data_IF_049429499367
#
_entry.id   IF_049429499367
#
_cell.length_a   1.000
_cell.length_b   1.000
_cell.length_c   1.000
_cell.angle_alpha   90.00
_cell.angle_beta   90.00
_cell.angle_gamma   90.00
#
_symmetry.space_group_name_H-M   'P 1'
#
loop_
_entity.id
_entity.type
_entity.pdbx_description
1 polymer ?
#
# COMPACT_ATOMS: atom_id res chain seq x y z
N UNK A 1 3.10 40.99 -76.80
CA UNK A 1 4.37 40.75 -75.96
C UNK A 1 3.95 41.42 -74.38
N UNK A 2 3.56 40.64 -73.05
CA UNK A 2 3.44 41.76 -72.06
C UNK A 2 4.11 41.18 -70.95
N UNK A 3 5.18 41.65 -70.53
CA UNK A 3 6.03 41.52 -69.33
C UNK A 3 5.20 42.03 -68.39
N UNK A 4 4.73 40.88 -67.69
CA UNK A 4 4.50 40.90 -66.16
C UNK A 4 5.23 40.86 -65.11
N UNK A 5 5.21 42.21 -64.47
CA UNK A 5 6.40 42.46 -63.65
C UNK A 5 6.17 41.90 -61.99
N UNK A 6 6.49 40.89 -61.85
CA UNK A 6 6.21 40.47 -60.51
C UNK A 6 6.93 41.23 -59.36
N UNK A 7 6.26 42.21 -58.88
CA UNK A 7 6.66 43.16 -57.39
C UNK A 7 6.97 41.68 -56.34
N UNK A 8 8.40 41.80 -55.93
CA UNK A 8 8.55 41.11 -55.08
C UNK A 8 8.37 41.98 -53.71
N UNK A 9 7.29 41.78 -52.92
CA UNK A 9 6.74 41.74 -51.84
C UNK A 9 7.73 41.94 -50.64
N UNK A 10 8.96 42.68 -50.56
CA UNK A 10 10.03 42.78 -49.52
C UNK A 10 9.09 42.95 -48.26
N UNK A 11 8.99 41.58 -47.65
CA UNK A 11 8.00 41.87 -46.29
C UNK A 11 9.20 42.29 -45.07
N UNK A 12 9.12 43.26 -45.08
CA UNK A 12 9.64 44.17 -44.25
C UNK A 12 10.01 43.44 -42.37
N UNK A 13 11.37 43.07 -42.59
CA UNK A 13 11.37 42.07 -41.31
C UNK A 13 11.51 43.20 -39.88
N UNK A 14 10.79 42.75 -39.47
CA UNK A 14 10.54 43.45 -38.08
C UNK A 14 11.28 42.82 -37.30
N UNK A 15 12.77 42.99 -36.79
CA UNK A 15 13.37 41.92 -35.82
C UNK A 15 12.51 42.35 -34.65
N UNK A 16 12.56 41.54 -33.47
CA UNK A 16 12.17 41.36 -32.02
C UNK A 16 12.51 42.66 -31.33
N UNK A 17 11.98 43.44 -30.83
CA UNK A 17 12.71 44.95 -29.76
C UNK A 17 13.17 43.44 -28.50
N UNK A 18 14.32 44.75 -27.82
CA UNK A 18 15.00 44.20 -26.97
C UNK A 18 13.04 43.85 -25.57
N UNK A 19 12.62 44.30 -25.71
CA UNK A 19 11.51 44.34 -24.77
C UNK A 19 10.81 43.32 -25.00
N UNK A 20 9.97 43.33 -26.26
CA UNK A 20 9.67 41.69 -26.78
C UNK A 20 10.59 40.28 -26.34
N UNK A 21 11.73 40.84 -26.79
CA UNK A 21 12.73 39.44 -26.14
C UNK A 21 12.34 39.01 -24.41
N UNK A 22 12.78 40.41 -23.91
CA UNK A 22 12.79 40.60 -22.84
C UNK A 22 11.41 39.85 -21.87
N UNK A 23 10.81 40.10 -22.06
CA UNK A 23 8.85 39.92 -21.92
C UNK A 23 8.62 38.29 -22.47
N UNK A 24 8.88 37.62 -23.91
CA UNK A 24 9.10 36.45 -24.13
C UNK A 24 9.63 35.48 -23.18
N UNK A 25 11.18 36.19 -22.64
CA UNK A 25 12.06 34.99 -21.84
C UNK A 25 11.32 34.86 -20.47
N UNK A 26 11.16 36.14 -19.67
CA UNK A 26 10.19 36.45 -18.33
C UNK A 26 9.20 35.31 -18.15
N UNK A 27 8.20 35.93 -19.64
CA UNK A 27 7.12 34.72 -19.20
C UNK A 27 7.91 33.04 -19.63
N UNK A 28 8.89 32.68 -20.18
CA UNK A 28 8.64 31.06 -20.77
C UNK A 28 9.60 31.07 -19.29
N UNK A 29 10.10 31.73 -18.56
CA UNK A 29 10.56 31.63 -17.13
C UNK A 29 10.06 31.29 -16.17
N UNK A 30 8.46 31.82 -16.00
CA UNK A 30 7.52 31.91 -14.95
C UNK A 30 6.91 30.55 -15.61
N UNK A 31 6.54 29.74 -17.01
CA UNK A 31 5.57 29.30 -17.24
C UNK A 31 6.74 27.60 -17.35
N UNK A 32 7.93 27.84 -17.16
CA UNK A 32 8.84 26.62 -16.88
C UNK A 32 8.91 26.38 -15.44
N UNK A 33 8.75 27.08 -15.02
CA UNK A 33 8.75 26.85 -12.73
C UNK A 33 7.76 26.25 -13.04
N UNK A 34 6.58 26.80 -13.63
CA UNK A 34 5.13 26.19 -13.37
C UNK A 34 5.10 24.53 -13.63
N UNK A 35 5.58 24.55 -14.71
CA UNK A 35 5.67 22.83 -15.74
C UNK A 35 6.40 22.36 -14.71
N UNK A 36 7.70 22.68 -13.95
CA UNK A 36 8.46 21.63 -13.01
C UNK A 36 7.81 21.15 -11.68
N UNK A 37 6.78 22.45 -11.36
CA UNK A 37 6.24 22.61 -10.18
C UNK A 37 5.17 21.14 -10.92
N UNK A 38 4.92 20.95 -11.46
CA UNK A 38 3.28 20.46 -11.67
C UNK A 38 3.97 18.90 -12.09
N UNK A 39 4.91 18.64 -12.29
CA UNK A 39 5.94 17.19 -12.82
C UNK A 39 6.04 17.25 -11.43
N UNK A 40 6.86 17.27 -10.62
CA UNK A 40 7.06 17.34 -9.56
C UNK A 40 5.85 16.32 -8.56
N UNK A 41 5.15 17.24 -8.21
CA UNK A 41 3.56 17.39 -8.25
C UNK A 41 3.07 15.75 -8.57
N UNK A 42 2.58 15.86 -10.14
CA UNK A 42 2.60 14.19 -10.77
C UNK A 42 3.46 12.94 -10.23
N UNK A 43 4.44 13.49 -10.08
CA UNK A 43 5.56 12.34 -9.42
C UNK A 43 5.11 12.06 -8.03
N UNK A 44 5.11 12.39 -7.50
CA UNK A 44 4.81 12.46 -6.15
C UNK A 44 3.45 11.85 -6.00
N UNK A 45 2.46 12.41 -6.31
CA UNK A 45 0.68 11.28 -6.79
C UNK A 45 1.21 10.15 -6.91
N UNK A 46 2.15 9.98 -8.33
CA UNK A 46 2.16 8.58 -8.58
C UNK A 46 2.70 7.65 -7.67
N UNK A 47 3.95 8.04 -6.87
CA UNK A 47 4.22 6.90 -6.37
C UNK A 47 3.49 7.19 -4.79
N UNK A 48 2.74 8.08 -4.21
CA UNK A 48 1.69 7.74 -2.95
C UNK A 48 1.05 6.58 -4.06
N UNK A 49 0.14 6.93 -5.30
CA UNK A 49 -0.61 5.70 -5.82
C UNK A 49 -0.26 4.45 -5.73
N UNK A 50 1.40 3.95 -6.01
CA UNK A 50 1.59 2.79 -5.97
C UNK A 50 2.01 2.21 -4.71
N UNK A 51 2.71 3.21 -3.57
CA UNK A 51 2.60 2.43 -2.54
C UNK A 51 1.13 2.43 -1.69
N UNK A 52 -0.36 2.72 -2.12
CA UNK A 52 -1.11 2.57 -1.30
C UNK A 52 -2.09 1.32 -2.21
N UNK A 53 -1.66 1.07 -3.45
CA UNK A 53 -2.31 -0.21 -4.24
C UNK A 53 -1.06 -0.95 -3.76
N UNK A 54 0.05 -1.26 -3.26
CA UNK A 54 0.69 -2.17 -2.60
C UNK A 54 0.08 -2.72 -1.75
N UNK A 55 -0.31 -1.35 -0.45
CA UNK A 55 -0.67 -1.73 0.79
C UNK A 55 -1.85 -2.03 0.32
N UNK A 56 -2.48 -1.47 -0.03
CA UNK A 56 -3.92 -2.46 -0.27
C UNK A 56 -4.05 -3.70 -0.49
N UNK A 57 -3.26 -4.45 -1.32
CA UNK A 57 -3.35 -5.64 -1.76
C UNK A 57 -2.51 -6.62 -0.32
N UNK A 58 -1.36 -6.08 0.12
CA UNK A 58 -1.13 -6.75 1.41
C UNK A 58 -2.23 -6.49 2.65
N UNK A 59 -3.25 -5.87 2.41
CA UNK A 59 -3.92 -5.87 3.41
C UNK A 59 -5.12 -6.80 3.39
N UNK A 60 -5.34 -7.02 1.99
CA UNK A 60 -6.51 -8.03 1.41
C UNK A 60 -5.93 -9.27 2.05
N UNK A 61 -4.98 -9.12 0.94
CA UNK A 61 -4.24 -10.72 1.40
C UNK A 61 -3.98 -10.84 3.00
N UNK A 62 -4.04 -10.04 3.42
CA UNK A 62 -3.72 -10.67 5.43
C UNK A 62 -5.64 -10.43 5.76
N UNK A 63 -6.41 -9.85 5.64
CA UNK A 63 -7.96 -10.33 5.66
C UNK A 63 -8.34 -11.32 5.10
N UNK A 64 -8.11 -11.73 4.26
CA UNK A 64 -7.97 -13.13 3.25
C UNK A 64 -7.71 -14.36 4.10
N UNK A 65 -6.21 -14.09 4.83
CA UNK A 65 -5.79 -14.88 5.59
C UNK A 65 -6.64 -15.47 6.41
N UNK A 66 -6.52 -13.79 7.21
CA UNK A 66 -7.27 -14.32 8.86
C UNK A 66 -9.49 -15.37 8.75
N UNK A 67 -9.86 -14.72 7.22
CA UNK A 67 -10.81 -15.17 7.00
C UNK A 67 -10.90 -17.25 7.38
N UNK A 68 -9.95 -17.35 7.03
CA UNK A 68 -9.45 -18.90 6.84
C UNK A 68 -9.18 -19.10 8.53
N UNK A 69 -9.14 -18.13 9.18
CA UNK A 69 -8.45 -18.92 10.76
C UNK A 69 -9.87 -19.17 11.22
N UNK A 70 -10.19 -19.73 12.62
CA UNK A 70 -10.59 -20.16 13.10
C UNK A 70 -11.23 -19.19 14.00
N UNK A 71 -12.59 -19.05 14.03
CA UNK A 71 -13.32 -18.19 15.24
C UNK A 71 -13.05 -18.61 16.99
N UNK A 72 -12.01 -18.03 17.69
CA UNK A 72 -12.39 -18.52 19.13
C UNK A 72 -13.06 -18.92 19.79
N UNK A 73 -13.26 -20.19 19.91
CA UNK A 73 -14.43 -21.24 20.98
C UNK A 73 -14.45 -21.18 22.57
N UNK A 74 -13.46 -20.59 23.21
CA UNK A 74 -12.95 -20.43 24.58
C UNK A 74 -13.29 -18.63 25.29
N UNK A 75 -13.01 -18.64 25.83
CA UNK A 75 -13.02 -16.89 26.46
C UNK A 75 -11.09 -17.00 26.36
N UNK A 76 -10.67 -15.77 26.11
CA UNK A 76 -9.38 -15.41 25.56
C UNK A 76 -7.95 -16.67 25.08
N UNK A 77 -8.09 -17.24 23.87
CA UNK A 77 -7.10 -17.88 23.51
C UNK A 77 -5.27 -17.44 23.33
N UNK A 78 -5.68 -15.97 23.81
CA UNK A 78 -4.68 -15.54 23.00
C UNK A 78 -2.98 -15.98 23.50
N UNK A 79 -2.14 -16.52 22.83
CA UNK A 79 -0.78 -17.09 23.00
C UNK A 79 -0.44 -16.05 24.34
N UNK A 80 0.88 -16.83 25.35
CA UNK A 80 0.94 -16.05 26.27
C UNK A 80 2.42 -15.76 26.07
N UNK A 81 2.17 -14.76 24.82
CA UNK A 81 3.96 -14.35 24.28
C UNK A 81 5.25 -15.32 23.47
N UNK A 82 5.12 -15.08 22.37
CA UNK A 82 6.39 -15.52 21.84
C UNK A 82 6.04 -17.03 20.79
N UNK A 83 4.43 -17.28 20.75
CA UNK A 83 4.32 -18.19 19.20
C UNK A 83 4.34 -17.60 18.36
N UNK A 84 5.15 -17.91 17.38
CA UNK A 84 5.50 -17.91 16.03
C UNK A 84 3.83 -17.73 15.28
N UNK A 85 3.80 -16.87 14.36
CA UNK A 85 2.40 -17.04 13.53
C UNK A 85 2.30 -18.54 12.93
N UNK A 86 3.19 -19.04 12.74
CA UNK A 86 2.57 -20.42 12.33
C UNK A 86 1.98 -21.09 13.42
N UNK A 87 1.95 -20.92 14.79
CA UNK A 87 1.61 -21.20 16.06
C UNK A 87 0.00 -20.81 16.63
N UNK A 88 -0.28 -19.93 15.71
CA UNK A 88 -1.63 -19.49 15.90
C UNK A 88 -2.81 -19.66 15.42
N UNK A 89 -3.09 -20.43 16.24
CA UNK A 89 -4.99 -21.19 15.93
C UNK A 89 -5.89 -20.75 15.67
N UNK A 90 -6.62 -19.75 16.13
CA UNK A 90 -7.69 -18.82 16.07
C UNK A 90 -7.23 -17.41 15.66
N UNK A 91 -8.48 -16.32 16.05
CA UNK A 91 -8.25 -15.22 15.44
C UNK A 91 -7.32 -14.67 16.74
N UNK A 92 -8.07 -14.59 17.75
CA UNK A 92 -7.62 -13.99 19.21
C UNK A 92 -6.29 -13.80 18.92
N UNK A 93 -5.27 -14.70 18.78
CA UNK A 93 -4.11 -14.68 18.55
C UNK A 93 -3.36 -13.66 17.80
N UNK A 94 -3.84 -12.99 17.01
CA UNK A 94 -3.54 -11.97 16.07
C UNK A 94 -3.64 -10.41 16.82
N UNK A 95 -4.10 -10.23 17.65
CA UNK A 95 -3.68 -9.45 18.78
C UNK A 95 -2.70 -8.81 18.86
N UNK A 96 -2.36 -7.29 18.44
CA UNK A 96 -1.68 -6.52 18.53
C UNK A 96 0.14 -7.85 17.84
N UNK A 97 -0.08 -8.49 17.05
CA UNK A 97 0.56 -8.49 16.17
C UNK A 97 1.40 -7.53 15.46
N UNK A 98 2.66 -7.65 15.05
CA UNK A 98 3.57 -6.91 14.19
C UNK A 98 4.45 -7.55 12.78
N UNK A 99 4.51 -6.95 12.24
CA UNK A 99 5.77 -8.04 11.31
C UNK A 99 6.33 -6.80 10.32
N UNK A 100 7.52 -7.08 10.37
CA UNK A 100 8.65 -6.02 9.45
C UNK A 100 10.04 -6.87 9.25
N UNK A 101 10.55 -7.16 8.04
CA UNK A 101 9.43 -7.08 6.57
C UNK A 101 8.49 -8.00 6.81
N UNK A 102 7.03 -7.47 6.34
CA UNK A 102 6.49 -8.63 5.55
C UNK A 102 6.99 -10.02 5.43
N UNK A 103 6.11 -11.42 6.23
CA UNK A 103 6.78 -12.59 6.11
C UNK A 103 5.38 -13.65 5.97
N UNK A 104 5.03 -14.71 5.14
CA UNK A 104 4.72 -15.89 5.03
C UNK A 104 3.86 -16.32 6.50
N UNK A 105 3.37 -17.07 6.68
CA UNK A 105 2.27 -17.23 7.84
C UNK A 105 3.56 -18.60 8.32
N UNK A 106 4.45 -19.09 7.50
CA UNK A 106 6.09 -19.71 7.55
C UNK A 106 7.17 -18.84 8.50
N UNK A 107 7.13 -17.74 8.54
CA UNK A 107 8.47 -16.58 8.51
C UNK A 107 8.92 -16.40 7.55
N UNK A 108 8.93 -16.77 6.58
CA UNK A 108 9.49 -16.86 5.17
C UNK A 108 9.27 -15.17 4.98
N UNK A 109 10.17 -14.21 4.56
CA UNK A 109 10.02 -13.29 4.24
C UNK A 109 9.28 -12.83 2.97
N UNK A 110 8.65 -12.24 2.29
CA UNK A 110 7.96 -11.98 1.49
C UNK A 110 8.46 -11.92 0.17
N UNK A 111 8.54 -12.91 -1.06
CA UNK A 111 8.99 -13.04 -2.35
C UNK A 111 10.47 -13.87 -2.19
N UNK A 112 10.50 -14.87 -0.58
CA UNK A 112 11.62 -15.28 -0.42
C UNK A 112 11.36 -16.74 0.04
N UNK A 113 9.95 -17.09 -0.29
CA UNK A 113 9.37 -18.39 0.14
C UNK A 113 10.08 -19.25 -0.87
N UNK A 114 10.27 -20.55 -0.43
CA UNK A 114 11.27 -21.93 -1.17
C UNK A 114 10.22 -22.38 -2.25
N UNK A 115 10.99 -22.70 -2.79
CA UNK A 115 10.37 -23.02 -4.39
C UNK A 115 9.56 -24.26 -4.13
N UNK A 116 8.50 -24.35 -4.75
CA UNK A 116 7.47 -25.42 -4.28
C UNK A 116 7.91 -26.57 -5.51
N UNK A 117 8.32 -27.86 -5.11
CA UNK A 117 8.42 -28.86 -6.00
C UNK A 117 6.92 -29.62 -6.04
N UNK A 118 5.78 -29.49 -7.22
CA UNK A 118 5.63 -30.53 -7.81
C UNK A 118 6.32 -31.39 -8.87
N UNK A 119 5.95 -32.70 -8.10
CA UNK A 119 6.27 -34.07 -8.52
C UNK A 119 7.27 -33.95 -9.48
N UNK A 120 8.40 -33.30 -9.96
CA UNK A 120 9.69 -33.18 -10.82
C UNK A 120 10.08 -31.72 -11.74
N UNK A 121 9.22 -31.02 -11.31
CA UNK A 121 9.70 -29.43 -12.05
C UNK A 121 9.40 -28.72 -11.02
N UNK A 122 10.47 -27.65 -11.10
CA UNK A 122 10.83 -26.76 -10.46
C UNK A 122 10.40 -25.78 -10.78
N UNK A 123 9.35 -24.89 -10.02
CA UNK A 123 8.56 -23.62 -10.17
C UNK A 123 9.32 -22.75 -9.82
N UNK A 124 9.98 -22.76 -10.44
CA UNK A 124 10.74 -21.11 -10.04
C UNK A 124 9.81 -19.40 -10.08
N UNK A 125 9.84 -18.75 -9.11
CA UNK A 125 9.11 -17.64 -9.50
C UNK A 125 9.99 -16.81 -10.70
N UNK A 126 9.65 -16.20 -11.83
CA UNK A 126 10.44 -15.74 -12.84
C UNK A 126 11.00 -14.01 -12.14
N UNK A 127 12.33 -14.14 -12.79
CA UNK A 127 12.67 -12.59 -12.61
C UNK A 127 12.16 -11.30 -12.25
N UNK A 128 10.89 -10.91 -12.84
CA UNK A 128 10.17 -10.07 -13.36
C UNK A 128 9.32 -9.75 -12.01
N UNK A 129 8.82 -10.91 -11.57
CA UNK A 129 7.93 -10.91 -10.06
C UNK A 129 8.85 -11.15 -9.06
N UNK A 130 9.94 -11.01 -9.27
CA UNK A 130 10.83 -10.71 -7.43
C UNK A 130 10.37 -9.49 -7.13
N UNK A 131 9.80 -9.49 -5.93
CA UNK A 131 9.54 -8.21 -5.35
C UNK A 131 11.13 -7.39 -4.82
N UNK A 132 10.88 -5.82 -5.09
CA UNK A 132 12.33 -4.93 -4.44
C UNK A 132 12.29 -5.44 -3.15
N UNK A 133 13.28 -6.00 -2.41
CA UNK A 133 13.43 -6.37 -0.91
C UNK A 133 13.29 -5.01 -0.41
N UNK A 134 14.42 -3.58 -0.67
CA UNK A 134 14.64 -3.21 0.07
C UNK A 134 13.57 -2.25 0.17
N UNK A 135 12.07 -2.20 -0.78
CA UNK A 135 10.98 -1.83 -0.64
C UNK A 135 10.06 -2.86 0.77
N UNK A 136 10.21 -3.65 0.49
CA UNK A 136 9.30 -4.65 1.80
C UNK A 136 10.45 -5.06 2.83
N UNK A 137 11.66 -4.42 3.14
CA UNK A 137 12.11 -4.00 4.51
C UNK A 137 11.71 -2.75 5.16
N UNK A 138 10.66 -2.20 4.43
CA UNK A 138 10.32 -0.62 4.55
C UNK A 138 8.34 -0.72 5.23
N UNK A 139 8.60 -2.31 4.99
CA UNK A 139 7.11 -2.22 5.28
C UNK A 139 6.97 -3.16 6.50
N UNK A 140 5.88 -2.16 7.24
CA UNK A 140 5.12 -3.29 8.52
C UNK A 140 3.67 -3.52 8.11
N UNK A 141 3.57 -4.72 8.76
CA UNK A 141 1.93 -5.33 8.84
C UNK A 141 1.71 -5.05 10.27
N UNK A 142 0.24 -4.87 11.03
CA UNK A 142 0.27 -4.99 12.13
C UNK A 142 -1.30 -5.34 11.92
N UNK A 143 -1.66 -6.30 13.06
CA UNK A 143 -3.09 -6.50 13.29
C UNK A 143 -3.45 -6.44 14.53
N UNK A 144 -4.45 -5.87 14.61
CA UNK A 144 -5.35 -5.38 15.63
C UNK A 144 -6.84 -6.47 15.71
N UNK A 145 -7.11 -7.12 16.55
CA UNK A 145 -8.43 -8.24 16.60
C UNK A 145 -9.08 -7.29 18.05
N UNK A 146 -9.99 -6.99 18.04
CA UNK A 146 -11.27 -6.30 19.29
C UNK A 146 -12.61 -6.86 19.03
N UNK A 147 -12.38 -7.64 20.45
CA UNK A 147 -13.86 -7.88 20.57
C UNK A 147 -15.08 -6.95 20.93
N UNK A 148 -16.07 -7.38 20.04
CA UNK A 148 -17.62 -5.87 19.41
C UNK A 148 -18.88 -6.56 20.10
N UNK A 149 -19.64 -5.57 20.17
CA UNK A 149 -21.03 -5.91 20.83
C UNK A 149 -21.46 -5.23 19.86
N UNK A 150 -22.55 -5.22 19.58
CA UNK A 150 -23.42 -4.08 18.95
C UNK A 150 -24.53 -3.67 20.02
N UNK A 151 -24.27 -2.32 19.63
CA UNK A 151 -25.13 -1.60 20.62
C UNK A 151 -26.55 -0.94 20.14
N UNK A 152 -27.97 -1.49 20.17
CA UNK A 152 -28.63 -0.43 19.06
C UNK A 152 -28.80 1.16 19.14
N UNK A 153 -27.76 1.98 19.49
CA UNK A 153 -27.46 3.68 20.00
C UNK A 153 -26.61 3.69 19.42
N UNK A 154 -25.45 3.21 19.55
CA UNK A 154 -24.35 3.62 18.89
C UNK A 154 -23.90 2.76 17.91
N UNK A 155 -23.93 1.48 17.27
CA UNK A 155 -23.86 0.45 16.65
C UNK A 155 -22.72 -0.79 17.37
N UNK A 156 -21.82 -0.96 16.39
CA UNK A 156 -20.63 -1.62 16.87
C UNK A 156 -19.86 -1.32 18.35
N UNK A 157 -19.42 -1.28 19.43
CA UNK A 157 -18.82 -1.04 20.43
C UNK A 157 -17.85 -2.26 20.84
N UNK A 158 -16.38 -2.06 20.85
CA UNK A 158 -15.45 -2.47 21.26
C UNK A 158 -16.24 -3.24 23.03
N UNK A 159 -15.72 -4.08 23.16
CA UNK A 159 -16.06 -4.56 24.78
C UNK A 159 -14.80 -6.07 25.05
N UNK A 160 -14.82 -6.07 26.97
CA UNK A 160 -14.03 -6.48 27.14
C UNK A 160 -14.92 -7.66 26.95
N UNK A 161 -15.73 -8.15 27.65
CA UNK A 161 -16.37 -9.20 27.56
C UNK A 161 -16.32 -9.95 26.32
N UNK A 162 -16.98 -11.77 26.45
CA UNK A 162 -16.57 -12.41 25.66
C UNK A 162 -18.04 -12.53 24.28
N UNK A 163 -17.55 -12.41 23.33
CA UNK A 163 -18.83 -11.86 22.29
C UNK A 163 -18.65 -12.81 20.85
N UNK A 164 -19.45 -13.07 20.18
CA UNK A 164 -19.43 -14.05 18.64
C UNK A 164 -18.71 -13.21 17.76
N UNK A 165 -18.41 -11.86 18.45
CA UNK A 165 -17.77 -11.09 16.91
C UNK A 165 -16.29 -10.76 17.40
N UNK A 166 -15.46 -10.41 16.12
CA UNK A 166 -14.50 -10.10 16.74
C UNK A 166 -14.03 -9.00 15.28
N UNK A 167 -13.47 -7.73 15.46
CA UNK A 167 -13.40 -6.24 14.47
C UNK A 167 -11.58 -7.01 14.15
N UNK A 168 -11.83 -7.41 13.23
CA UNK A 168 -9.91 -7.37 13.07
C UNK A 168 -9.66 -5.61 12.01
N UNK A 169 -8.41 -5.19 12.30
CA UNK A 169 -8.11 -4.22 11.86
C UNK A 169 -6.57 -4.67 10.96
N UNK A 170 -6.77 -4.32 9.62
CA UNK A 170 -5.21 -4.49 9.05
C UNK A 170 -4.47 -3.43 8.81
N UNK A 171 -3.38 -3.00 9.36
CA UNK A 171 -2.97 -1.61 9.20
C UNK A 171 -1.23 -1.77 8.21
N UNK A 172 -0.94 -1.47 7.42
CA UNK A 172 0.06 -1.40 6.51
C UNK A 172 1.10 -0.03 6.85
N UNK A 173 2.35 -0.06 7.23
CA UNK A 173 3.24 0.60 7.23
C UNK A 173 4.14 0.89 6.35
N UNK A 174 4.94 2.09 6.17
CA UNK A 174 5.99 2.15 5.42
C UNK A 174 6.55 3.22 5.98
N UNK A 175 7.96 2.66 6.49
CA UNK A 175 8.87 3.59 6.83
C UNK A 175 9.59 4.70 5.35
N UNK A 176 10.22 5.57 6.68
CA UNK A 176 11.08 6.54 5.56
C UNK A 176 12.30 6.19 5.18
N UNK A 177 12.94 5.00 5.99
CA UNK A 177 14.25 4.39 5.96
C UNK A 177 14.20 2.93 6.37
N UNK A 178 15.35 1.89 6.27
CA UNK A 178 15.49 0.84 6.52
C UNK A 178 15.61 0.67 8.28
N UNK A 179 15.95 1.72 8.66
CA UNK A 179 16.47 2.10 10.17
C UNK A 179 15.48 1.68 11.48
N UNK A 180 15.32 1.05 12.45
CA UNK A 180 14.39 1.06 13.51
C UNK A 180 13.80 1.41 13.74
N UNK A 181 14.57 2.79 14.14
CA UNK A 181 13.39 4.30 14.64
C UNK A 181 13.37 5.05 13.71
N UNK A 182 12.85 4.95 12.01
CA UNK A 182 12.41 5.52 11.38
C UNK A 182 11.04 5.73 11.29
N UNK A 183 10.74 7.23 11.29
CA UNK A 183 9.39 7.36 11.11
C UNK A 183 8.30 6.57 9.87
N UNK A 184 7.64 5.47 10.20
CA UNK A 184 6.47 5.43 9.48
C UNK A 184 5.59 5.92 9.09
N UNK A 185 4.58 5.84 8.43
CA UNK A 185 3.64 6.46 7.98
C UNK A 185 2.47 4.93 7.21
N UNK A 186 1.61 5.17 7.67
CA UNK A 186 -0.01 4.17 7.30
C UNK A 186 -0.03 4.53 5.96
N UNK A 187 -0.09 3.48 5.09
CA UNK A 187 -0.57 3.77 3.29
C UNK A 187 -1.64 3.08 3.11
N UNK A 188 -2.07 1.91 4.06
CA UNK A 188 -3.51 1.19 3.89
C UNK A 188 -4.10 0.80 4.96
N UNK A 189 -5.07 1.03 5.14
CA UNK A 189 -5.76 0.59 7.07
C UNK A 189 -7.19 -0.46 5.90
N UNK A 190 -7.41 -1.49 6.46
CA UNK A 190 -8.92 -2.06 6.18
C UNK A 190 -9.11 -2.95 7.37
N UNK A 191 -10.76 -3.00 7.55
CA UNK A 191 -11.24 -3.85 9.01
C UNK A 191 -12.58 -4.73 8.55
N UNK A 192 -12.54 -5.49 8.92
CA UNK A 192 -13.59 -6.95 8.40
C UNK A 192 -14.00 -7.04 10.24
N UNK A 193 -15.78 -7.33 10.19
CA UNK A 193 -16.16 -8.01 11.28
C UNK A 193 -16.25 -9.44 10.56
N UNK A 194 -15.73 -10.08 11.66
CA UNK A 194 -15.73 -11.21 11.63
C UNK A 194 -16.84 -12.25 12.68
N UNK A 195 -17.53 -12.89 12.70
CA UNK A 195 -18.84 -13.54 13.34
C UNK A 195 -18.44 -15.21 13.81
N UNK A 196 -18.81 -15.65 14.66
CA UNK A 196 -19.04 -17.10 14.88
C UNK A 196 -20.06 -17.79 14.29
N UNK A 197 -20.04 -18.53 13.75
CA UNK A 197 -20.88 -19.56 12.75
C UNK A 197 -21.22 -20.68 14.09
N UNK A 198 -21.91 -21.03 14.34
CA UNK A 198 -21.87 -22.75 14.78
C UNK A 198 -22.81 -23.66 13.53
N UNK A 199 -21.94 -24.64 13.57
CA UNK A 199 -21.95 -25.54 12.52
C UNK A 199 -23.65 -26.36 13.50
N UNK A 200 -24.19 -26.46 12.17
CA UNK A 200 -25.78 -26.96 12.41
C UNK A 200 -25.78 -28.01 12.30
N UNK A 201 -26.50 -28.93 13.61
CA UNK A 201 -26.35 -30.14 14.40
C UNK A 201 -26.66 -30.74 12.79
#
# INVERSE_FOLDING_TARGET
MATRIHWLQRSRRNGLTLVESLVSVTITAIAGVALFSAIGASLGASYSSLNHNVGTGLTDQMLEELSAVRFPTSSDTRPHSTANRKDFDDLDDYHNWSDSPPSSKNGYPLGQEPVTILERYLITRPSLLIPDTSFLDRLSREVTVERIRHDSSSGWVVTNDETGFRRVTVTIKLAMTTDTDSRSHTISEASRIFSYVPLSP
#
